data_IF_292980606686
#
_entry.id   IF_292980606686
#
_cell.length_a   1.000
_cell.length_b   1.000
_cell.length_c   1.000
_cell.angle_alpha   90.00
_cell.angle_beta   90.00
_cell.angle_gamma   90.00
#
_symmetry.space_group_name_H-M   'P 1'
#
loop_
_entity.id
_entity.type
_entity.pdbx_description
1 polymer ?
#
# COMPACT_ATOMS: atom_id res chain seq x y z
N UNK A 1 -3.24 -13.63 3.69
CA UNK A 1 -3.22 -14.48 5.10
C UNK A 1 -2.40 -13.94 6.09
N UNK A 2 -1.42 -13.85 6.31
CA UNK A 2 -0.63 -13.56 7.08
C UNK A 2 -0.52 -12.46 7.95
N UNK A 3 -0.25 -11.25 6.52
CA UNK A 3 -0.94 -9.78 7.44
C UNK A 3 -2.59 -9.53 7.71
N UNK A 4 -2.91 -10.57 6.79
CA UNK A 4 -4.60 -10.19 7.62
C UNK A 4 -4.38 -10.43 8.96
N UNK A 5 -4.09 -11.83 9.12
CA UNK A 5 -4.81 -12.74 10.81
C UNK A 5 -3.73 -11.98 11.44
N UNK A 6 -2.37 -11.61 10.92
CA UNK A 6 -1.39 -10.77 12.25
C UNK A 6 -1.48 -9.23 12.45
N UNK A 7 -2.27 -8.79 11.82
CA UNK A 7 -1.99 -6.82 11.32
C UNK A 7 -2.99 -6.57 12.14
N UNK A 8 -4.36 -7.62 11.82
CA UNK A 8 -5.78 -7.23 12.12
C UNK A 8 -6.44 -8.20 12.91
N UNK A 9 -5.79 -8.67 13.72
CA UNK A 9 -6.46 -10.04 14.56
C UNK A 9 -7.74 -10.64 14.12
N UNK A 10 -7.83 -10.92 13.13
CA UNK A 10 -8.61 -11.95 12.26
C UNK A 10 -8.12 -13.44 12.56
N UNK A 11 -9.17 -13.91 12.36
CA UNK A 11 -9.24 -15.55 12.39
C UNK A 11 -8.41 -15.93 11.13
N UNK A 12 -7.62 -16.89 10.77
CA UNK A 12 -7.41 -17.46 9.39
C UNK A 12 -9.00 -18.01 9.07
N UNK A 13 -9.84 -18.52 9.49
CA UNK A 13 -10.96 -19.21 9.08
C UNK A 13 -11.61 -17.86 8.46
N UNK A 14 -11.49 -16.72 9.05
CA UNK A 14 -12.48 -15.13 8.58
C UNK A 14 -12.00 -14.59 7.29
N UNK A 15 -10.58 -14.80 7.61
CA UNK A 15 -9.55 -14.33 5.97
C UNK A 15 -10.05 -15.43 5.16
N UNK A 16 -10.45 -16.54 5.19
CA UNK A 16 -10.18 -17.51 3.88
C UNK A 16 -11.85 -17.56 3.86
N UNK A 17 -12.73 -17.06 4.64
CA UNK A 17 -14.47 -17.28 4.25
C UNK A 17 -14.90 -15.90 3.03
N UNK A 18 -13.67 -14.62 3.79
CA UNK A 18 -13.92 -13.32 3.35
C UNK A 18 -12.78 -12.64 2.04
N UNK A 19 -11.43 -13.26 2.21
CA UNK A 19 -10.74 -13.02 1.67
C UNK A 19 -10.07 -13.37 0.43
N UNK A 20 -10.47 -14.69 0.84
CA UNK A 20 -9.56 -15.77 0.15
C UNK A 20 -10.94 -16.64 -0.76
N UNK A 21 -11.90 -16.26 -0.72
CA UNK A 21 -13.15 -17.16 -1.39
C UNK A 21 -12.96 -16.52 -2.80
N UNK A 22 -12.23 -17.06 -3.50
CA UNK A 22 -11.45 -16.65 -4.94
C UNK A 22 -11.00 -18.18 -5.81
N UNK A 23 -11.63 -18.27 -6.90
CA UNK A 23 -11.74 -19.50 -7.46
C UNK A 23 -9.62 -19.60 -7.27
N UNK A 24 -9.58 -21.03 -7.29
CA UNK A 24 -8.17 -21.04 -7.47
C UNK A 24 -7.49 -21.14 -6.01
N UNK A 25 -7.41 -19.66 -5.58
CA UNK A 25 -6.74 -19.25 -4.48
C UNK A 25 -7.34 -20.29 -3.32
N UNK A 26 -8.70 -20.00 -3.04
CA UNK A 26 -9.79 -20.95 -2.45
C UNK A 26 -8.98 -22.96 -2.12
N UNK A 27 -8.20 -23.22 -2.97
CA UNK A 27 -7.73 -24.59 -3.05
C UNK A 27 -6.57 -24.72 -2.11
N UNK A 28 -5.89 -23.20 -1.68
CA UNK A 28 -4.67 -23.18 -0.58
C UNK A 28 -5.11 -23.80 0.83
N UNK A 29 -4.32 -24.62 1.43
CA UNK A 29 -4.06 -24.69 2.39
C UNK A 29 -3.47 -23.86 2.88
N UNK A 30 -3.67 -23.34 4.18
CA UNK A 30 -3.18 -21.93 5.30
C UNK A 30 -2.58 -22.65 6.44
N UNK A 31 -1.44 -22.84 7.05
CA UNK A 31 -1.02 -23.21 8.39
C UNK A 31 -0.19 -21.95 8.75
N UNK A 32 -0.45 -21.34 10.22
CA UNK A 32 0.03 -20.31 10.89
C UNK A 32 0.73 -20.96 12.33
N UNK A 33 1.71 -20.39 12.53
CA UNK A 33 2.86 -21.10 13.68
C UNK A 33 2.92 -19.22 14.82
N UNK A 34 2.10 -18.63 14.79
CA UNK A 34 1.93 -17.48 15.27
C UNK A 34 2.86 -16.16 15.26
N UNK A 35 3.82 -16.04 14.00
CA UNK A 35 4.76 -15.44 13.64
C UNK A 35 4.92 -15.27 12.04
N UNK A 36 4.66 -16.54 11.73
CA UNK A 36 4.28 -16.88 9.88
C UNK A 36 2.82 -17.17 9.79
N UNK A 37 3.23 -17.60 8.26
CA UNK A 37 1.73 -18.45 7.31
C UNK A 37 2.26 -18.94 6.19
N UNK A 38 2.57 -20.55 6.29
CA UNK A 38 2.19 -21.20 5.17
C UNK A 38 1.31 -21.44 4.14
N UNK A 39 1.14 -21.49 3.00
CA UNK A 39 0.40 -22.01 1.91
C UNK A 39 0.82 -22.65 1.14
N UNK A 40 0.03 -23.60 0.36
CA UNK A 40 0.11 -24.86 -0.11
C UNK A 40 -0.95 -24.90 -0.94
N UNK A 41 -0.97 -25.98 -2.06
CA UNK A 41 -1.87 -26.16 -2.71
C UNK A 41 -1.84 -27.85 -3.26
N UNK A 42 -2.81 -28.95 -2.55
CA UNK A 42 -2.42 -30.53 -2.91
C UNK A 42 -0.50 -30.70 -1.88
N UNK A 43 -0.36 -29.84 -1.15
CA UNK A 43 1.06 -29.90 -0.38
C UNK A 43 2.58 -29.18 -1.14
N UNK A 44 2.21 -28.98 -2.46
CA UNK A 44 2.89 -28.53 -4.02
C UNK A 44 2.95 -27.00 -3.60
N UNK A 45 4.49 -26.30 -3.81
CA UNK A 45 4.39 -24.83 -4.51
C UNK A 45 4.29 -24.40 -3.06
N UNK A 46 4.43 -24.56 -1.86
CA UNK A 46 4.35 -23.86 -0.32
C UNK A 46 5.27 -22.34 -0.87
N UNK A 47 4.20 -21.47 -0.02
CA UNK A 47 4.74 -19.81 0.35
C UNK A 47 4.97 -19.72 1.50
N UNK A 48 5.82 -19.39 2.02
CA UNK A 48 5.78 -18.56 3.05
C UNK A 48 5.99 -17.02 3.35
N UNK A 49 4.71 -16.34 4.22
CA UNK A 49 5.27 -15.43 4.76
C UNK A 49 5.56 -15.00 6.74
N UNK A 50 6.87 -13.87 6.67
CA UNK A 50 7.01 -14.25 8.13
C UNK A 50 7.05 -12.86 8.35
N UNK A 51 5.94 -12.44 9.44
CA UNK A 51 5.37 -11.56 10.17
C UNK A 51 6.86 -10.90 11.22
N UNK A 52 7.24 -9.53 10.99
CA UNK A 52 7.78 -8.75 12.12
C UNK A 52 7.49 -7.59 12.54
N UNK A 53 7.40 -7.36 14.23
CA UNK A 53 6.93 -5.95 14.62
C UNK A 53 7.16 -4.89 13.92
N UNK A 54 6.27 -4.28 13.64
CA UNK A 54 6.74 -2.96 13.07
C UNK A 54 7.34 -2.81 11.16
N UNK A 55 6.66 -3.50 11.18
CA UNK A 55 7.28 -4.56 9.18
C UNK A 55 6.28 -4.69 8.64
N UNK A 56 5.36 -5.51 9.59
CA UNK A 56 4.46 -6.49 8.90
C UNK A 56 5.11 -7.31 8.21
N UNK A 57 4.40 -8.42 6.94
CA UNK A 57 4.76 -9.22 6.88
C UNK A 57 5.42 -9.50 5.32
N UNK A 58 6.54 -10.19 5.58
CA UNK A 58 6.73 -10.59 4.34
C UNK A 58 6.88 -11.70 3.17
N UNK A 59 6.67 -11.71 2.21
CA UNK A 59 6.52 -12.91 1.48
C UNK A 59 8.24 -13.56 1.35
N UNK A 60 8.32 -14.94 1.55
CA UNK A 60 9.62 -14.58 1.65
C UNK A 60 9.99 -16.60 0.66
N UNK A 61 11.21 -16.19 -0.21
CA UNK A 61 11.60 -17.61 -1.06
C UNK A 61 12.53 -17.91 -0.81
N UNK A 62 13.43 -18.32 -1.74
CA UNK A 62 14.79 -19.12 -1.80
C UNK A 62 15.70 -18.02 -1.48
N UNK A 63 16.15 -16.77 -1.85
CA UNK A 63 16.66 -15.75 -2.02
C UNK A 63 16.93 -15.06 -0.21
N UNK A 64 15.73 -15.66 0.74
CA UNK A 64 15.51 -15.05 1.61
C UNK A 64 16.89 -15.15 3.05
N UNK A 65 17.35 -13.98 3.40
CA UNK A 65 18.38 -14.07 4.04
C UNK A 65 18.21 -13.53 5.83
N UNK A 66 17.94 -14.67 6.38
CA UNK A 66 17.54 -14.56 8.07
C UNK A 66 18.37 -13.36 8.71
N UNK A 67 19.71 -13.19 8.39
CA UNK A 67 20.85 -12.79 8.58
C UNK A 67 20.95 -11.23 8.39
N UNK A 68 19.64 -11.02 7.56
CA UNK A 68 19.50 -9.28 6.67
C UNK A 68 18.30 -8.72 8.18
N UNK A 69 18.87 -7.96 8.92
CA UNK A 69 17.87 -7.22 9.91
C UNK A 69 17.36 -5.47 9.64
N UNK A 70 16.10 -6.10 8.92
CA UNK A 70 15.72 -4.76 8.10
C UNK A 70 15.34 -3.63 9.74
N UNK A 71 15.61 -2.74 9.84
CA UNK A 71 16.10 -2.09 11.18
C UNK A 71 13.81 -1.42 10.97
N UNK A 72 13.58 -1.23 12.82
CA UNK A 72 12.26 -0.98 12.98
C UNK A 72 11.80 0.40 12.54
N UNK A 73 10.49 1.05 12.30
CA UNK A 73 10.52 1.99 12.52
C UNK A 73 10.51 2.95 13.59
N UNK A 74 11.03 4.24 13.80
CA UNK A 74 11.11 4.99 14.91
C UNK A 74 9.91 5.60 14.77
N UNK A 75 8.83 5.71 15.61
CA UNK A 75 7.31 6.32 15.70
C UNK A 75 7.32 7.36 16.17
N UNK A 76 7.07 8.16 15.88
CA UNK A 76 6.47 9.60 16.73
C UNK A 76 5.27 9.79 17.30
N UNK A 77 4.85 9.27 18.14
CA UNK A 77 3.00 9.65 18.62
C UNK A 77 2.96 10.70 18.56
N UNK A 78 1.58 11.13 17.92
CA UNK A 78 0.96 12.39 17.84
C UNK A 78 0.32 12.71 18.81
N UNK A 79 0.64 12.69 20.03
CA UNK A 79 -0.26 13.06 21.20
C UNK A 79 -1.45 14.31 20.72
N UNK A 80 -2.14 14.91 19.66
CA UNK A 80 -2.53 16.15 19.07
C UNK A 80 -3.89 15.37 19.64
N UNK A 81 -4.65 16.57 20.09
CA UNK A 81 -5.97 16.72 20.87
C UNK A 81 -6.92 17.05 19.19
N UNK A 82 -5.93 16.73 18.53
CA UNK A 82 -7.12 16.90 16.96
C UNK A 82 -8.28 15.66 16.87
N UNK A 83 -9.24 16.38 16.22
CA UNK A 83 -10.34 15.16 15.86
C UNK A 83 -10.41 15.28 14.21
N UNK A 84 -10.42 14.28 13.61
CA UNK A 84 -10.64 14.14 12.54
C UNK A 84 -11.07 14.91 11.73
N UNK A 85 -10.44 15.66 10.48
CA UNK A 85 -9.50 14.84 9.55
C UNK A 85 -8.10 14.74 9.87
N UNK A 86 -7.98 15.86 11.24
CA UNK A 86 -6.76 16.40 11.65
C UNK A 86 -5.87 15.77 12.62
N UNK A 87 -6.69 14.85 13.33
CA UNK A 87 -5.76 13.62 14.20
C UNK A 87 -7.22 12.56 14.32
N UNK A 88 -6.80 11.65 15.55
CA UNK A 88 -7.37 10.24 15.38
C UNK A 88 -8.66 10.67 16.24
N UNK A 89 -9.07 11.10 16.84
CA UNK A 89 -9.70 11.76 18.03
C UNK A 89 -11.06 11.68 17.71
N UNK A 90 -12.41 11.26 17.61
CA UNK A 90 -13.87 11.22 17.36
C UNK A 90 -14.21 12.88 16.71
N UNK A 91 -14.75 12.82 15.39
CA UNK A 91 -15.05 13.79 14.29
C UNK A 91 -16.19 14.34 15.38
N UNK A 92 -15.98 16.04 15.22
CA UNK A 92 -17.34 16.53 16.05
C UNK A 92 -18.74 16.43 15.09
N UNK A 93 -20.15 16.35 15.61
CA UNK A 93 -21.15 15.92 15.12
C UNK A 93 -21.67 16.98 14.02
N UNK A 94 -21.71 17.42 12.74
CA UNK A 94 -22.12 18.68 12.09
C UNK A 94 -22.80 18.35 11.26
N UNK A 95 -24.00 18.78 11.45
CA UNK A 95 -25.40 18.84 9.94
C UNK A 95 -24.94 19.73 8.99
N UNK A 96 -24.92 19.58 7.96
CA UNK A 96 -24.93 20.51 6.58
C UNK A 96 -26.50 20.86 6.38
N UNK A 97 -26.89 21.93 6.14
CA UNK A 97 -28.22 22.21 5.68
C UNK A 97 -28.51 21.58 3.72
N UNK A 98 -27.12 21.68 3.74
CA UNK A 98 -27.50 21.25 1.80
C UNK A 98 -27.08 19.92 1.54
N UNK A 99 -27.46 19.15 2.51
CA UNK A 99 -27.31 17.63 2.48
C UNK A 99 -28.00 16.86 2.83
N UNK A 100 -28.24 15.98 2.01
CA UNK A 100 -29.99 15.08 2.31
C UNK A 100 -29.85 13.88 2.90
N UNK A 101 -29.66 13.94 4.21
CA UNK A 101 -29.34 13.11 4.92
C UNK A 101 -30.09 11.30 5.02
N UNK A 102 -31.30 11.17 4.35
CA UNK A 102 -32.05 10.46 4.13
C UNK A 102 -31.52 9.87 2.85
N UNK A 103 -31.27 10.39 1.86
CA UNK A 103 -30.78 9.97 0.52
C UNK A 103 -29.37 9.45 0.93
N UNK A 104 -28.80 10.32 1.29
CA UNK A 104 -26.95 9.36 2.03
C UNK A 104 -27.05 7.74 2.52
N UNK A 105 -28.09 8.36 3.30
CA UNK A 105 -28.13 6.87 4.57
C UNK A 105 -28.23 5.76 3.68
N UNK A 106 -29.57 5.93 1.90
CA UNK A 106 -29.76 4.92 1.14
C UNK A 106 -28.74 4.85 0.25
N UNK A 107 -27.94 5.62 -0.05
CA UNK A 107 -26.81 5.25 -0.96
C UNK A 107 -25.69 4.33 -0.16
N UNK A 108 -25.43 4.87 1.27
CA UNK A 108 -24.74 4.09 2.01
C UNK A 108 -24.62 2.78 1.85
N UNK A 109 -26.78 2.60 2.36
CA UNK A 109 -27.20 1.22 2.54
C UNK A 109 -27.22 0.28 1.31
N UNK A 110 -27.43 0.91 -0.15
CA UNK A 110 -27.26 0.36 -1.24
C UNK A 110 -25.54 -0.39 -1.40
N UNK A 111 -24.89 0.21 -0.86
CA UNK A 111 -22.95 -0.50 -1.11
C UNK A 111 -23.15 -1.64 -0.36
N UNK A 112 -24.10 -2.23 0.21
CA UNK A 112 -24.27 -3.39 1.28
C UNK A 112 -24.89 -4.06 0.71
N UNK A 113 -26.13 -3.89 -0.43
CA UNK A 113 -27.29 -4.69 -0.66
C UNK A 113 -26.95 -6.00 -0.86
N UNK A 114 -25.94 -6.33 -1.48
CA UNK A 114 -25.68 -7.74 -2.30
C UNK A 114 -24.14 -8.02 -2.02
N UNK A 115 -24.12 -7.90 -1.03
CA UNK A 115 -22.29 -8.25 -0.22
C UNK A 115 -21.83 -9.38 -0.64
N UNK A 116 -22.28 -10.19 -0.61
CA UNK A 116 -21.73 -11.63 -1.30
C UNK A 116 -20.64 -11.20 -2.77
N UNK A 117 -21.12 -9.82 -3.22
CA UNK A 117 -20.81 -9.68 -4.98
C UNK A 117 -19.99 -8.36 -4.81
N UNK A 118 -20.54 -7.72 -4.02
CA UNK A 118 -19.48 -6.27 -3.97
C UNK A 118 -18.82 -6.12 -2.77
N UNK A 119 -18.81 -7.17 -1.35
CA UNK A 119 -17.48 -7.56 -1.00
C UNK A 119 -17.24 -6.17 -0.51
N UNK A 120 -18.45 -5.29 -0.13
CA UNK A 120 -18.08 -4.04 1.13
C UNK A 120 -17.67 -3.93 2.25
N UNK A 121 -16.42 -3.62 2.79
CA UNK A 121 -16.88 -3.72 4.64
C UNK A 121 -16.74 -2.21 5.04
N UNK A 122 -16.58 -1.21 4.30
CA UNK A 122 -16.41 0.16 4.95
C UNK A 122 -17.28 0.74 3.70
N UNK A 123 -18.37 2.20 3.91
CA UNK A 123 -18.09 3.11 3.60
C UNK A 123 -17.86 4.31 4.18
N UNK A 124 -17.12 5.24 3.78
CA UNK A 124 -17.34 6.63 4.44
C UNK A 124 -17.40 7.93 3.83
N UNK A 125 -18.07 8.92 3.98
CA UNK A 125 -18.05 10.01 3.56
C UNK A 125 -18.15 11.41 4.65
N UNK A 126 -17.11 11.98 3.52
CA UNK A 126 -16.73 13.20 4.06
C UNK A 126 -17.55 14.66 3.09
N UNK A 127 -17.64 15.41 3.79
CA UNK A 127 -17.86 16.70 3.63
C UNK A 127 -17.09 17.83 4.07
N UNK A 128 -16.72 18.94 3.78
CA UNK A 128 -15.99 19.97 4.25
C UNK A 128 -15.05 19.86 5.35
N UNK A 129 -14.13 18.50 5.42
CA UNK A 129 -13.43 18.01 6.34
C UNK A 129 -14.46 17.55 7.64
N UNK A 130 -15.40 17.08 7.35
CA UNK A 130 -16.26 16.48 8.27
C UNK A 130 -16.69 14.92 7.65
N UNK A 131 -16.72 13.82 8.62
CA UNK A 131 -17.12 12.54 8.33
C UNK A 131 -19.03 13.24 8.57
N UNK A 132 -19.61 12.66 7.26
CA UNK A 132 -21.33 13.12 7.59
C UNK A 132 -21.97 11.70 7.26
N UNK A 133 -21.51 10.55 7.07
CA UNK A 133 -21.63 9.15 6.99
C UNK A 133 -20.88 7.80 6.87
N UNK A 134 -20.90 7.06 7.53
CA UNK A 134 -19.76 5.65 7.92
C UNK A 134 -20.67 4.90 8.22
N UNK A 135 -20.39 3.65 7.28
CA UNK A 135 -21.00 2.30 7.75
C UNK A 135 -20.29 1.54 7.80
N UNK A 136 -20.06 -0.21 8.14
CA UNK A 136 -19.29 -1.01 8.60
C UNK A 136 -20.09 -1.97 8.07
N UNK A 137 -19.40 -3.32 7.65
CA UNK A 137 -19.80 -4.61 7.57
C UNK A 137 -19.98 -5.12 8.81
N UNK A 138 -20.88 -6.09 8.96
CA UNK A 138 -20.70 -6.69 10.33
C UNK A 138 -19.02 -7.63 10.93
N UNK A 139 -18.71 -7.19 11.90
CA UNK A 139 -17.09 -7.47 12.23
C UNK A 139 -16.45 -7.04 11.98
N UNK A 140 -16.75 -5.53 11.23
CA UNK A 140 -15.35 -4.37 10.95
C UNK A 140 -16.02 -3.07 11.89
N UNK A 141 -14.52 -2.34 12.14
CA UNK A 141 -15.22 -1.25 13.06
C UNK A 141 -13.57 -0.03 12.39
N UNK A 142 -14.64 1.01 12.52
CA UNK A 142 -13.50 2.15 12.73
C UNK A 142 -12.23 2.10 12.71
N UNK A 143 -11.46 0.77 13.73
CA UNK A 143 -10.04 0.61 13.89
C UNK A 143 -9.92 -0.73 13.48
N UNK A 144 -10.79 -1.24 12.84
CA UNK A 144 -10.19 -2.57 11.35
C UNK A 144 -9.11 -1.82 10.83
N UNK A 145 -8.12 -2.66 10.72
CA UNK A 145 -6.92 -2.27 10.07
C UNK A 145 -7.45 -3.03 8.44
N UNK A 146 -7.12 -2.22 7.72
CA UNK A 146 -8.04 -2.67 6.01
C UNK A 146 -6.26 -2.39 5.42
N UNK A 147 -6.10 -3.29 4.20
CA UNK A 147 -5.07 -3.17 3.65
C UNK A 147 -5.82 -2.20 1.92
N UNK A 148 -4.71 -1.30 2.27
CA UNK A 148 -4.66 -0.15 0.62
C UNK A 148 -4.98 -0.52 -0.37
N UNK A 149 -4.16 -1.91 -0.68
CA UNK A 149 -3.63 -2.25 -1.78
C UNK A 149 -2.71 -0.50 -2.84
N UNK A 150 -3.58 -0.17 -3.83
CA UNK A 150 -2.75 0.66 -4.94
C UNK A 150 -3.20 2.31 -4.27
N UNK A 151 -3.68 2.12 -2.98
CA UNK A 151 -4.29 3.71 -2.00
C UNK A 151 -2.37 3.83 -1.50
N UNK A 152 -1.20 3.24 -1.72
CA UNK A 152 -0.05 2.98 -0.99
C UNK A 152 0.71 3.86 -1.60
N UNK A 153 0.02 3.97 -3.47
CA UNK A 153 0.19 4.63 -4.82
C UNK A 153 0.93 6.48 -4.40
N UNK A 154 -0.29 6.90 -3.92
CA UNK A 154 -0.51 8.08 -3.35
C UNK A 154 0.32 8.45 -2.34
N UNK A 155 0.17 7.70 -0.38
CA UNK A 155 1.35 7.79 0.00
C UNK A 155 3.09 8.19 -0.29
N UNK A 156 3.32 6.75 -1.55
CA UNK A 156 4.67 7.23 -2.52
C UNK A 156 4.61 8.23 -3.06
N UNK A 157 3.76 8.79 -3.34
CA UNK A 157 3.47 10.03 -4.48
C UNK A 157 3.74 11.53 -3.47
N UNK A 158 3.24 11.39 -2.09
CA UNK A 158 2.91 12.70 -0.95
C UNK A 158 4.21 12.73 -0.69
N UNK A 159 5.29 11.63 -0.71
CA UNK A 159 6.36 11.52 0.31
C UNK A 159 7.67 12.19 -1.11
N UNK A 160 7.22 12.13 -2.36
CA UNK A 160 8.29 12.43 -3.40
C UNK A 160 7.63 13.84 -3.05
N UNK A 161 6.43 14.46 -3.41
CA UNK A 161 5.98 15.61 -3.22
C UNK A 161 6.19 16.50 -2.02
N UNK A 162 6.82 16.22 -0.58
CA UNK A 162 7.32 16.54 0.48
C UNK A 162 8.24 16.81 -0.44
N UNK A 163 9.32 15.93 -0.53
CA UNK A 163 11.26 15.95 -1.10
C UNK A 163 11.49 17.37 -1.57
N UNK A 164 10.39 17.62 -2.88
CA UNK A 164 10.25 18.50 -3.55
C UNK A 164 10.13 19.41 -3.23
N UNK A 165 8.71 19.98 -2.07
CA UNK A 165 8.29 20.65 -1.57
C UNK A 165 9.61 21.59 -0.56
N UNK A 166 10.77 20.34 0.14
CA UNK A 166 11.84 20.83 0.51
C UNK A 166 13.22 21.15 -0.43
N UNK A 167 12.83 20.97 -1.27
CA UNK A 167 14.15 21.18 -2.04
C UNK A 167 15.16 20.44 -2.14
N UNK A 168 14.96 19.37 -1.69
CA UNK A 168 15.48 17.65 -1.80
C UNK A 168 15.97 17.20 -3.34
N UNK A 169 14.69 17.29 -3.88
CA UNK A 169 14.96 16.79 -5.32
C UNK A 169 13.77 17.75 -5.91
N UNK A 170 14.19 17.46 -7.28
CA UNK A 170 13.67 18.13 -8.89
C UNK A 170 13.11 16.30 -9.71
N UNK A 171 11.80 17.14 -9.27
CA UNK A 171 10.60 15.87 -10.13
C UNK A 171 11.31 15.97 -11.23
N UNK A 172 11.74 16.65 -12.21
CA UNK A 172 12.16 17.15 -13.57
C UNK A 172 13.46 16.78 -14.03
N UNK A 173 14.43 16.30 -12.99
CA UNK A 173 15.66 15.93 -13.36
C UNK A 173 15.25 14.39 -13.76
N UNK A 174 16.46 14.27 -14.92
CA UNK A 174 16.67 12.47 -15.20
C UNK A 174 16.82 11.27 -14.11
N UNK A 175 15.90 9.90 -14.08
CA UNK A 175 16.77 9.25 -12.95
C UNK A 175 17.53 8.28 -13.42
N UNK A 176 18.66 8.45 -12.54
CA UNK A 176 20.41 7.74 -12.87
C UNK A 176 19.92 6.33 -12.30
N UNK A 177 20.23 5.04 -13.35
CA UNK A 177 19.80 4.21 -13.18
C UNK A 177 20.72 3.18 -13.72
N UNK A 178 21.50 2.61 -13.69
CA UNK A 178 22.39 1.50 -14.14
C UNK A 178 21.98 1.00 -15.39
N UNK A 179 22.63 1.60 -16.41
CA UNK A 179 21.70 1.06 -18.04
C UNK A 179 20.99 2.05 -18.45
N UNK A 180 20.16 2.75 -17.78
CA UNK A 180 19.32 3.50 -18.57
C UNK A 180 20.45 4.61 -19.16
N UNK A 181 21.89 5.00 -19.23
CA UNK A 181 22.35 6.07 -19.85
C UNK A 181 22.88 5.57 -21.27
N UNK A 182 22.40 4.32 -21.60
CA UNK A 182 22.72 3.62 -23.43
C UNK A 182 21.80 3.56 -23.71
N UNK A 183 20.75 3.82 -23.44
CA UNK A 183 19.49 4.28 -24.38
C UNK A 183 18.56 5.15 -24.26
N UNK A 184 17.30 5.30 -24.73
CA UNK A 184 16.42 6.61 -24.48
C UNK A 184 15.47 6.49 -22.96
N UNK A 185 15.56 5.44 -21.92
CA UNK A 185 15.60 5.56 -20.46
C UNK A 185 16.04 6.48 -20.01
N UNK A 186 17.60 7.35 -20.35
CA UNK A 186 18.13 8.19 -19.90
C UNK A 186 17.29 9.76 -19.47
N UNK A 187 16.08 9.90 -20.62
CA UNK A 187 15.43 10.97 -20.50
C UNK A 187 14.02 10.29 -19.81
N UNK A 188 13.99 9.73 -18.60
CA UNK A 188 12.75 9.11 -17.88
C UNK A 188 13.16 10.18 -16.82
N UNK A 189 12.44 11.26 -15.89
CA UNK A 189 12.06 11.41 -15.04
C UNK A 189 11.34 11.28 -14.33
N UNK A 190 11.71 11.67 -12.75
CA UNK A 190 10.82 11.23 -11.84
C UNK A 190 9.14 11.45 -11.91
N UNK A 191 9.03 12.51 -12.30
CA UNK A 191 7.40 13.01 -12.43
C UNK A 191 7.62 12.00 -13.99
N UNK A 192 8.02 11.73 -14.71
CA UNK A 192 7.10 10.79 -15.84
C UNK A 192 6.94 9.16 -14.90
N UNK A 193 7.48 9.18 -13.64
CA UNK A 193 7.64 7.27 -13.35
C UNK A 193 5.97 7.82 -12.20
N UNK A 194 5.88 8.81 -11.46
CA UNK A 194 5.16 9.37 -10.45
C UNK A 194 3.74 9.12 -11.38
N UNK A 195 3.46 10.04 -13.13
CA UNK A 195 2.81 9.78 -13.49
C UNK A 195 2.07 8.63 -14.26
N UNK A 196 2.99 7.75 -13.90
CA UNK A 196 2.63 6.47 -15.19
C UNK A 196 3.06 6.34 -16.72
N UNK A 197 3.90 7.27 -16.91
CA UNK A 197 4.29 7.92 -18.36
C UNK A 197 5.67 7.78 -18.86
N UNK A 198 6.33 7.35 -18.31
CA UNK A 198 7.90 6.71 -18.41
C UNK A 198 7.38 6.05 -19.94
N UNK A 199 6.45 5.47 -20.31
CA UNK A 199 7.26 4.56 -21.76
C UNK A 199 7.61 2.84 -21.10
N UNK A 200 7.88 3.06 -20.27
CA UNK A 200 8.31 1.44 -19.59
C UNK A 200 7.45 0.36 -20.25
N UNK A 201 7.61 -0.91 -20.76
CA UNK A 201 7.03 -1.82 -20.28
C UNK A 201 6.78 -2.50 -19.83
N UNK A 202 5.21 -2.74 -18.92
CA UNK A 202 4.83 -3.22 -18.18
C UNK A 202 3.59 -3.95 -18.16
N UNK A 203 3.39 -5.48 -17.78
CA UNK A 203 2.08 -6.29 -17.67
C UNK A 203 1.31 -6.19 -15.94
N UNK A 204 -0.06 -5.80 -16.18
CA UNK A 204 -0.16 -5.21 -15.02
C UNK A 204 -1.84 -6.54 -14.95
N UNK A 205 -1.37 -7.55 -15.00
CA UNK A 205 -2.46 -8.52 -15.39
C UNK A 205 -2.25 -9.84 -14.30
N UNK A 206 -3.26 -9.49 -13.52
CA UNK A 206 -3.54 -10.23 -11.87
C UNK A 206 -4.21 -11.66 -12.35
N UNK A 207 -4.22 -12.12 -13.14
CA UNK A 207 -5.27 -13.51 -13.69
C UNK A 207 -4.24 -14.15 -14.00
N UNK A 208 -2.62 -13.97 -14.45
CA UNK A 208 -1.88 -14.74 -15.54
C UNK A 208 -0.73 -15.00 -14.37
N UNK A 209 0.58 -15.39 -15.10
CA UNK A 209 1.38 -14.95 -14.79
C UNK A 209 1.82 -13.54 -15.53
N UNK A 210 2.21 -12.65 -14.93
CA UNK A 210 2.41 -11.29 -15.34
C UNK A 210 3.77 -10.99 -14.81
N UNK A 211 3.84 -9.35 -15.48
CA UNK A 211 5.71 -8.62 -14.37
C UNK A 211 4.60 -8.57 -12.92
N UNK A 212 3.93 -7.68 -12.94
CA UNK A 212 3.34 -7.52 -11.40
C UNK A 212 2.96 -9.16 -10.28
N UNK A 213 2.73 -10.40 -11.25
CA UNK A 213 2.41 -11.07 -10.11
C UNK A 213 3.72 -11.45 -9.92
N UNK A 214 4.83 -11.60 -11.08
CA UNK A 214 6.23 -12.02 -10.95
C UNK A 214 6.74 -11.83 -9.82
N UNK A 215 6.90 -9.90 -9.80
CA UNK A 215 7.13 -9.02 -9.02
C UNK A 215 7.19 -9.47 -7.71
N UNK A 216 5.44 -9.25 -7.54
CA UNK A 216 4.91 -9.46 -5.82
C UNK A 216 5.11 -10.93 -5.23
N UNK A 217 5.04 -12.04 -6.42
CA UNK A 217 4.79 -13.51 -5.25
C UNK A 217 6.45 -13.98 -5.93
N UNK A 218 7.40 -13.30 -6.32
CA UNK A 218 8.81 -14.31 -6.66
C UNK A 218 9.79 -13.27 -6.37
N UNK A 219 9.91 -12.09 -6.42
CA UNK A 219 10.95 -11.04 -6.60
C UNK A 219 11.31 -11.06 -4.99
N UNK A 220 12.65 -11.02 -4.65
CA UNK A 220 13.59 -10.92 -3.64
C UNK A 220 13.42 -9.23 -3.15
N UNK A 221 13.71 -8.22 -4.10
CA UNK A 221 13.88 -7.53 -4.57
C UNK A 221 13.16 -6.47 -5.47
N UNK A 222 11.96 -6.08 -4.86
CA UNK A 222 10.51 -5.56 -5.76
C UNK A 222 10.93 -4.29 -6.47
N UNK A 223 11.99 -3.85 -6.01
CA UNK A 223 12.56 -2.58 -7.09
C UNK A 223 13.25 -2.39 -8.07
N UNK A 224 13.83 -3.48 -8.54
CA UNK A 224 14.39 -4.00 -9.74
C UNK A 224 13.58 -4.21 -10.73
N UNK A 225 12.27 -5.19 -10.55
CA UNK A 225 11.20 -5.56 -11.70
C UNK A 225 11.11 -4.40 -13.00
N UNK A 226 10.81 -3.44 -12.36
CA UNK A 226 10.38 -2.60 -13.41
C UNK A 226 11.49 -1.47 -13.96
N UNK A 227 12.68 -1.27 -13.18
CA UNK A 227 14.17 -0.41 -13.84
C UNK A 227 14.52 -1.44 -15.14
N UNK A 228 14.52 -2.78 -15.00
CA UNK A 228 14.70 -3.79 -16.08
C UNK A 228 14.44 -3.90 -17.38
N UNK A 229 12.75 -3.25 -17.37
CA UNK A 229 12.35 -2.87 -18.78
C UNK A 229 12.97 -1.97 -19.97
N UNK A 230 12.29 -2.38 -20.71
CA UNK A 230 12.28 -2.10 -22.17
C UNK A 230 11.65 -0.44 -21.76
N UNK A 231 12.24 0.68 -22.87
CA UNK A 231 11.45 1.88 -23.10
C UNK A 231 10.79 1.16 -24.93
N UNK A 232 9.00 0.94 -25.16
CA UNK A 232 8.76 0.82 -25.78
C UNK A 232 8.09 1.90 -26.22
N UNK A 233 7.75 3.45 -25.76
CA UNK A 233 7.47 4.14 -26.25
C UNK A 233 8.51 5.63 -25.51
N UNK A 234 8.46 6.67 -26.03
CA UNK A 234 9.36 8.02 -25.22
C UNK A 234 7.99 8.45 -24.40
N UNK A 235 9.20 8.92 -22.97
CA UNK A 235 7.97 9.50 -21.81
C UNK A 235 7.00 10.46 -22.10
N UNK A 236 5.66 10.07 -21.70
CA UNK A 236 4.55 11.29 -22.09
C UNK A 236 3.63 10.46 -22.95
N UNK A 237 4.55 10.00 -24.08
CA UNK A 237 3.69 9.39 -24.96
C UNK A 237 2.21 8.01 -25.10
N UNK A 238 2.70 7.19 -23.97
CA UNK A 238 1.62 6.63 -23.59
C UNK A 238 1.74 6.66 -22.30
N UNK A 239 0.54 6.24 -21.42
CA UNK A 239 0.59 6.27 -19.78
C UNK A 239 -0.19 4.30 -20.27
N UNK A 240 0.93 4.06 -19.14
CA UNK A 240 0.35 2.72 -18.40
C UNK A 240 1.14 2.53 -17.03
N UNK A 241 -0.32 1.86 -16.96
CA UNK A 241 -0.36 2.13 -15.01
C UNK A 241 0.61 0.58 -14.82
N UNK A 242 1.50 0.96 -13.43
CA UNK A 242 2.27 0.76 -13.04
C UNK A 242 2.81 -0.06 -11.66
N UNK A 243 2.33 -1.07 -11.24
CA UNK A 243 3.01 -1.19 -9.74
C UNK A 243 4.53 -1.44 -9.70
N UNK A 244 4.77 -1.70 -11.14
CA UNK A 244 6.85 -1.78 -11.10
C UNK A 244 6.99 -0.69 -11.07
N UNK A 245 6.29 0.19 -11.26
CA UNK A 245 7.21 1.62 -11.41
C UNK A 245 6.97 2.21 -9.88
N UNK A 246 5.85 1.92 -9.02
CA UNK A 246 5.31 2.41 -8.23
C UNK A 246 6.76 1.38 -7.16
N UNK A 247 6.80 0.35 -7.11
CA UNK A 247 8.25 -0.34 -6.46
C UNK A 247 9.34 0.31 -6.82
N UNK A 248 9.89 0.39 -8.50
CA UNK A 248 10.77 0.91 -8.48
C UNK A 248 11.08 2.54 -7.61
N UNK A 249 10.23 3.54 -7.74
CA UNK A 249 10.18 4.89 -7.10
C UNK A 249 10.68 4.26 -5.77
N UNK A 250 9.91 3.42 -4.52
CA UNK A 250 10.52 2.98 -4.00
C UNK A 250 11.77 2.52 -3.29
N UNK A 251 12.57 2.45 -4.71
CA UNK A 251 14.08 1.35 -4.29
C UNK A 251 14.71 3.22 -5.15
N UNK A 252 14.52 3.69 -5.47
CA UNK A 252 14.85 5.18 -5.70
C UNK A 252 15.00 5.87 -4.47
N UNK A 253 13.61 5.95 -3.93
CA UNK A 253 13.67 6.81 -2.99
C UNK A 253 14.45 6.08 -1.89
N UNK A 254 14.85 4.81 -1.20
CA UNK A 254 15.88 4.48 -0.61
C UNK A 254 17.02 5.10 -0.78
N UNK A 255 17.57 5.23 -2.00
CA UNK A 255 18.80 5.88 -2.42
C UNK A 255 19.24 7.11 -2.12
N UNK A 256 18.02 7.83 -1.66
CA UNK A 256 17.99 9.27 -1.00
C UNK A 256 18.18 9.33 0.54
N UNK A 257 18.14 8.35 1.38
CA UNK A 257 18.84 8.34 2.60
C UNK A 257 20.47 7.93 2.77
N UNK A 258 21.38 8.17 3.77
CA UNK A 258 22.22 7.44 4.15
C UNK A 258 22.44 6.36 4.58
N UNK A 259 21.65 6.06 5.37
CA UNK A 259 20.95 4.71 6.00
C UNK A 259 19.95 4.13 6.14
N UNK A 260 20.27 2.62 6.23
CA UNK A 260 18.48 1.83 6.34
C UNK A 260 17.23 2.50 7.10
N UNK A 261 17.82 2.77 8.27
CA UNK A 261 16.84 3.46 9.51
C UNK A 261 16.37 4.82 9.00
N UNK A 262 16.83 5.52 8.19
CA UNK A 262 16.42 6.66 7.79
C UNK A 262 15.40 6.81 6.31
N UNK A 263 15.37 5.89 5.90
CA UNK A 263 15.03 5.60 4.66
C UNK A 263 13.52 4.95 5.82
N UNK A 264 13.42 3.66 6.50
CA UNK A 264 12.94 3.19 6.97
C UNK A 264 11.54 4.03 8.22
N UNK A 265 12.15 5.44 8.74
CA UNK A 265 11.55 6.45 9.62
C UNK A 265 11.07 7.06 8.56
N UNK A 266 11.82 7.39 7.08
CA UNK A 266 11.01 8.80 6.90
C UNK A 266 9.27 8.75 5.97
N UNK A 267 8.75 8.09 5.91
CA UNK A 267 7.66 7.75 5.64
C UNK A 267 6.33 8.16 6.91
N UNK A 268 6.77 7.73 8.03
CA UNK A 268 6.44 7.87 9.47
C UNK A 268 6.32 9.48 9.83
N UNK A 269 7.66 9.87 9.83
CA UNK A 269 8.51 10.90 10.38
C UNK A 269 7.50 12.15 9.23
N UNK A 270 7.83 11.93 7.87
CA UNK A 270 7.76 13.42 7.33
C UNK A 270 5.66 13.21 7.00
N UNK A 271 5.25 12.43 6.95
CA UNK A 271 3.99 12.27 6.63
C UNK A 271 2.97 11.51 7.64
N UNK A 272 3.18 10.08 7.90
CA UNK A 272 2.29 9.15 8.50
C UNK A 272 1.85 9.80 9.91
N UNK A 273 3.02 9.64 11.00
CA UNK A 273 2.56 9.99 12.37
C UNK A 273 2.45 12.10 12.22
N UNK A 274 2.63 12.76 11.55
CA UNK A 274 1.68 13.75 11.37
C UNK A 274 0.69 14.26 10.95
N UNK A 275 0.09 13.72 10.04
CA UNK A 275 -1.27 13.94 10.00
C UNK A 275 -1.96 12.42 10.99
N UNK A 276 -1.31 12.08 11.73
CA UNK A 276 -2.43 11.24 12.89
C UNK A 276 -2.62 9.94 12.05
N UNK A 277 -1.94 9.64 11.40
CA UNK A 277 -1.94 7.91 11.15
C UNK A 277 -1.87 6.94 12.04
N UNK A 278 -1.87 7.34 13.19
CA UNK A 278 -1.05 6.18 14.66
C UNK A 278 -1.20 4.54 13.76
N UNK A 279 -2.08 4.39 13.19
CA UNK A 279 -2.35 2.84 12.81
C UNK A 279 -1.71 2.38 11.92
N UNK A 280 -1.39 3.25 10.46
CA UNK A 280 -0.69 3.28 9.56
C UNK A 280 0.80 1.93 9.46
N UNK A 281 1.03 1.13 9.14
CA UNK A 281 1.81 0.55 8.60
C UNK A 281 1.93 0.01 7.29
N UNK A 282 3.69 0.35 6.81
CA UNK A 282 4.26 0.06 5.43
C UNK A 282 4.43 -1.47 5.35
N UNK A 283 4.13 -2.39 4.76
CA UNK A 283 5.26 -3.90 4.50
C UNK A 283 6.41 -3.35 3.79
N UNK A 284 7.23 -4.18 3.90
CA UNK A 284 8.58 -4.56 2.94
C UNK A 284 8.77 -5.43 2.11
N UNK A 285 9.08 -5.59 1.02
CA UNK A 285 9.93 -6.99 0.86
C UNK A 285 11.10 -7.56 1.40
N UNK A 286 11.88 -8.77 1.21
CA UNK A 286 12.91 -8.88 1.61
C UNK A 286 14.20 -8.04 1.69
N UNK A 287 14.46 -7.27 0.92
CA UNK A 287 15.44 -6.46 1.08
C UNK A 287 15.25 -5.13 2.17
N UNK A 288 14.08 -5.14 2.37
CA UNK A 288 13.33 -3.75 3.56
C UNK A 288 13.61 -2.91 2.73
N UNK A 289 12.70 -3.18 1.26
CA UNK A 289 12.34 -1.58 0.17
C UNK A 289 10.57 -1.80 0.51
N UNK A 290 10.04 -0.27 1.07
CA UNK A 290 8.32 -0.16 1.50
C UNK A 290 7.90 -0.48 -0.61
N UNK A 291 7.01 -1.94 -0.22
CA UNK A 291 6.17 -2.53 -1.43
C UNK A 291 5.39 -0.94 -1.47
N UNK A 292 5.30 0.02 -2.04
CA UNK A 292 5.10 1.33 -2.47
C UNK A 292 3.67 1.62 -3.39
N UNK A 293 3.77 0.26 -4.07
CA UNK A 293 2.65 -0.05 -4.66
C UNK A 293 1.64 -0.45 -4.43
N UNK A 294 1.27 -1.21 -2.95
CA UNK A 294 0.68 -2.11 -2.80
C UNK A 294 0.26 -2.18 -1.35
N UNK A 295 1.19 -2.46 -0.53
CA UNK A 295 1.11 -2.90 1.12
C UNK A 295 1.16 -2.11 1.88
N UNK A 296 0.29 -1.14 2.22
CA UNK A 296 0.13 -0.49 3.76
C UNK A 296 -1.39 -1.00 3.95
N UNK A 297 -1.19 -0.86 5.25
CA UNK A 297 -2.59 -1.40 5.88
C UNK A 297 -2.71 0.09 7.36
N UNK A 298 -3.75 0.34 7.15
CA UNK A 298 -4.35 1.75 8.15
C UNK A 298 -5.58 0.91 8.64
N UNK A 299 -6.11 1.31 9.89
CA UNK A 299 -7.91 1.51 10.26
C UNK A 299 -8.58 1.58 9.41
N UNK A 300 -9.63 1.59 9.06
CA UNK A 300 -10.50 2.10 8.09
C UNK A 300 -11.27 3.45 7.65
N UNK A 301 -11.49 3.69 9.04
CA UNK A 301 -11.81 5.49 9.24
C UNK A 301 -10.41 6.22 8.65
N UNK A 302 -9.39 6.14 9.19
CA UNK A 302 -8.05 6.80 8.84
C UNK A 302 -7.51 6.50 7.48
N UNK A 303 -7.46 5.25 7.08
CA UNK A 303 -7.12 4.83 5.69
C UNK A 303 -7.75 5.42 4.32
N UNK A 304 -8.78 5.25 4.54
CA UNK A 304 -9.61 6.14 3.49
C UNK A 304 -9.73 7.75 3.41
N UNK A 305 -9.15 8.17 4.67
CA UNK A 305 -9.11 9.64 4.89
C UNK A 305 -7.85 10.39 3.79
N UNK A 306 -7.01 9.27 3.73
CA UNK A 306 -5.85 9.67 3.12
C UNK A 306 -6.31 10.01 1.66
N UNK A 307 -7.19 9.28 1.10
CA UNK A 307 -7.71 9.96 -0.32
C UNK A 307 -8.16 11.50 -0.28
N UNK A 308 -8.68 11.62 0.68
CA UNK A 308 -8.89 13.20 0.86
C UNK A 308 -8.15 14.06 0.72
N UNK A 309 -7.03 13.59 2.36
CA UNK A 309 -6.08 14.99 2.08
C UNK A 309 -5.21 15.16 1.83
N UNK A 310 -4.94 14.11 0.51
CA UNK A 310 -3.84 13.99 -0.83
C UNK A 310 -4.53 14.05 -2.14
#
# INVERSE_FOLDING_TARGET
MASTVFLTNRSAESVELNDNDVPLINLAEVETDGKSATASVFGLMARKAICNEGLGCTLVNKDYDPNIKIPVPQRVKNDNDLAFPYGDKEPKDTVFPNVDYDQLQKAMDQAFTNNEVQKTRTVLVAHKNHIIGEKYLEGFTKDTPILGWSMTKSVLATLYGILEYEGKIDLNEPVLLEGWEKDDRKKITLNHLLRMQSGLEWEEDYTSISDVTRMLFMDADMTKAQGEKKAIAAPTEVWNYSSGTSNLLSGILRKRFKTHQEYINYPYQALIDKIGMSSMLMETDMKGNFVGSSYAWANTRIGLSLDYCI
#
